data_IF_783518962279
#
_entry.id   IF_783518962279
#
_cell.length_a   1.000
_cell.length_b   1.000
_cell.length_c   1.000
_cell.angle_alpha   90.00
_cell.angle_beta   90.00
_cell.angle_gamma   90.00
#
_symmetry.space_group_name_H-M   'P 1'
#
loop_
_entity.id
_entity.type
_entity.pdbx_description
1 polymer ?
#
# COMPACT_ATOMS: atom_id res chain seq x y z
N UNK A 1 -3.94 -12.19 5.66
CA UNK A 1 -4.13 -11.20 4.41
C UNK A 1 -4.58 -9.48 4.86
N UNK A 2 -4.27 -8.87 4.06
CA UNK A 2 -4.52 -7.38 4.31
C UNK A 2 -6.27 -7.08 3.98
N UNK A 3 -6.36 -6.16 4.75
CA UNK A 3 -7.59 -5.20 4.28
C UNK A 3 -7.84 -4.01 4.58
N UNK A 4 -7.88 -3.55 3.11
CA UNK A 4 -8.62 -2.09 3.54
C UNK A 4 -9.61 -1.58 3.77
N UNK A 5 -9.66 -0.41 4.45
CA UNK A 5 -11.01 -0.15 4.32
C UNK A 5 -11.20 1.14 3.88
N UNK A 6 -12.14 1.24 3.60
CA UNK A 6 -13.03 2.95 2.37
C UNK A 6 -12.84 3.78 3.53
N UNK A 7 -11.84 4.99 3.28
CA UNK A 7 -12.10 6.28 4.62
C UNK A 7 -11.07 6.00 5.52
N UNK A 8 -10.44 4.81 5.38
CA UNK A 8 -9.25 5.03 6.53
C UNK A 8 -7.86 5.59 5.91
N UNK A 9 -7.12 5.17 7.01
CA UNK A 9 -5.88 6.24 7.03
C UNK A 9 -4.66 5.64 7.30
N UNK A 10 -5.21 3.93 7.64
CA UNK A 10 -3.76 2.71 7.94
C UNK A 10 -3.39 2.74 6.72
N UNK A 11 -1.72 2.30 7.31
CA UNK A 11 -1.07 1.46 5.97
C UNK A 11 -1.10 0.28 5.75
N UNK A 12 -1.17 -0.21 4.63
CA UNK A 12 -0.87 -1.25 4.06
C UNK A 12 0.14 -1.96 4.55
N UNK A 13 0.27 -3.27 5.59
CA UNK A 13 1.75 -3.81 6.06
C UNK A 13 1.74 -5.54 5.66
N UNK A 14 3.20 -5.38 5.05
CA UNK A 14 3.28 -6.64 4.28
C UNK A 14 4.65 -7.43 5.04
N UNK A 15 4.73 -8.45 5.26
CA UNK A 15 5.29 -9.57 6.18
C UNK A 15 6.04 -10.50 5.11
N UNK A 16 7.27 -10.23 5.24
CA UNK A 16 8.03 -11.24 4.24
C UNK A 16 8.84 -12.16 4.94
N UNK A 17 9.08 -13.62 4.68
CA UNK A 17 9.81 -14.20 5.23
C UNK A 17 10.97 -14.07 5.82
N UNK A 18 12.10 -13.34 5.29
CA UNK A 18 13.49 -12.82 5.71
C UNK A 18 13.14 -11.85 5.57
N UNK A 19 14.34 -10.88 6.49
CA UNK A 19 14.63 -9.35 6.32
C UNK A 19 15.31 -8.90 5.38
N UNK A 20 14.81 -7.72 5.01
CA UNK A 20 14.46 -6.94 3.88
C UNK A 20 15.78 -5.68 3.86
N UNK A 21 17.22 -6.22 3.46
CA UNK A 21 18.50 -6.24 4.00
C UNK A 21 18.90 -5.47 2.36
N UNK A 22 19.76 -4.43 2.03
CA UNK A 22 20.11 -3.99 1.04
C UNK A 22 19.05 -3.69 -0.15
N UNK A 23 17.99 -4.01 0.19
CA UNK A 23 16.84 -2.85 -0.75
C UNK A 23 17.30 -1.26 -1.57
N UNK A 24 17.72 -1.49 -2.31
CA UNK A 24 18.10 -0.26 -3.48
C UNK A 24 16.90 0.74 -3.55
N UNK A 25 15.73 -0.17 -4.50
CA UNK A 25 14.54 0.78 -4.78
C UNK A 25 13.42 -0.40 -4.70
N UNK A 26 12.16 0.54 -4.36
CA UNK A 26 10.94 0.59 -4.48
C UNK A 26 10.25 0.33 -5.07
N UNK A 27 9.21 -0.25 -6.32
CA UNK A 27 7.94 0.42 -6.54
C UNK A 27 7.24 -0.81 -6.49
N UNK A 28 5.77 0.03 -5.85
CA UNK A 28 4.74 -0.70 -4.93
C UNK A 28 3.66 -0.02 -6.05
N UNK A 29 2.55 -0.76 -6.29
CA UNK A 29 1.47 -0.12 -7.26
C UNK A 29 -0.27 -0.80 -6.84
N UNK A 30 -0.65 0.11 -6.63
CA UNK A 30 -2.23 -0.75 -6.04
C UNK A 30 -2.93 -0.09 -7.00
N UNK A 31 -3.94 -1.60 -7.39
CA UNK A 31 -4.36 -1.26 -9.03
C UNK A 31 -5.56 -2.12 -9.44
N UNK A 32 -6.34 -1.94 -10.45
CA UNK A 32 -7.43 -2.31 -10.79
C UNK A 32 -7.70 -2.22 -12.00
N UNK A 33 -7.22 -3.13 -13.04
CA UNK A 33 -8.18 -3.01 -14.29
C UNK A 33 -7.95 -1.79 -15.53
N UNK A 34 -6.56 -1.72 -15.08
CA UNK A 34 -5.58 -1.01 -15.55
C UNK A 34 -5.40 0.44 -14.94
N UNK A 35 -6.67 0.61 -13.59
CA UNK A 35 -6.66 1.83 -13.08
C UNK A 35 -5.71 2.21 -11.44
N UNK A 36 -4.71 2.82 -11.77
CA UNK A 36 -3.70 3.12 -10.59
C UNK A 36 -4.53 3.71 -9.47
N UNK A 37 -4.32 3.20 -8.30
CA UNK A 37 -5.13 4.14 -7.22
C UNK A 37 -3.76 4.90 -6.29
N UNK A 38 -2.80 4.22 -6.45
CA UNK A 38 -1.78 4.47 -5.56
C UNK A 38 -0.08 4.09 -6.20
N UNK A 39 0.82 4.79 -6.25
CA UNK A 39 1.87 4.39 -6.38
C UNK A 39 3.16 4.77 -4.98
N UNK A 40 3.76 3.45 -4.56
CA UNK A 40 4.77 4.03 -4.10
C UNK A 40 6.04 3.94 -4.37
N UNK A 41 7.23 4.35 -3.93
CA UNK A 41 8.44 4.76 -3.78
C UNK A 41 9.72 4.08 -2.84
N UNK A 42 11.02 3.93 -2.69
CA UNK A 42 11.57 3.91 -1.70
C UNK A 42 11.52 5.09 -0.86
N UNK A 43 11.26 6.18 -1.48
CA UNK A 43 11.09 7.66 -0.33
C UNK A 43 9.56 7.80 0.58
N UNK A 44 8.60 6.77 0.25
CA UNK A 44 7.28 6.48 0.65
C UNK A 44 6.89 5.30 1.29
N UNK A 45 7.81 4.16 0.79
CA UNK A 45 7.71 2.81 1.89
C UNK A 45 8.44 3.40 2.66
N UNK A 46 8.01 2.50 3.70
CA UNK A 46 8.74 2.14 4.84
C UNK A 46 9.23 0.31 5.31
N UNK A 47 10.62 0.29 4.97
CA UNK A 47 10.95 -1.03 5.09
C UNK A 47 11.39 -1.37 6.32
N UNK A 48 11.35 -1.93 7.63
CA UNK A 48 11.45 -1.99 8.83
C UNK A 48 11.30 -3.50 9.27
N UNK A 49 12.85 -4.30 8.81
CA UNK A 49 13.20 -5.14 9.38
C UNK A 49 12.38 -6.29 7.97
N UNK A 50 11.57 -7.26 8.31
CA UNK A 50 10.61 -8.36 7.38
C UNK A 50 9.59 -7.40 6.62
N UNK A 51 9.54 -6.42 7.12
CA UNK A 51 8.32 -5.94 6.77
C UNK A 51 8.46 -4.23 5.90
N UNK A 52 7.26 -3.78 4.70
CA UNK A 52 7.35 -3.35 4.09
C UNK A 52 5.91 -2.52 4.72
N UNK A 53 5.71 -0.59 4.95
CA UNK A 53 4.50 -0.24 4.99
C UNK A 53 4.23 0.49 4.01
N UNK A 54 3.20 0.75 3.63
CA UNK A 54 2.56 1.46 2.28
C UNK A 54 1.51 2.45 2.95
N UNK A 55 2.15 3.66 2.70
CA UNK A 55 1.06 4.43 4.30
C UNK A 55 0.25 4.84 3.01
N UNK A 56 -1.36 5.29 3.45
CA UNK A 56 -2.36 5.91 2.82
C UNK A 56 -2.60 6.67 3.51
N UNK A 57 -3.45 8.02 2.71
CA UNK A 57 -4.32 8.99 3.15
C UNK A 57 -6.13 8.08 3.44
N UNK A 58 -6.89 8.96 3.94
CA UNK A 58 -8.16 9.01 3.90
C UNK A 58 -8.52 9.53 2.74
N UNK A 59 -8.43 10.37 2.10
CA UNK A 59 -8.35 10.71 0.54
C UNK A 59 -8.27 10.06 -0.05
N UNK A 60 -7.10 9.20 -0.27
CA UNK A 60 -6.66 8.09 -1.14
C UNK A 60 -7.22 6.55 -1.23
N UNK A 61 -8.00 6.07 0.23
CA UNK A 61 -8.57 5.24 0.05
C UNK A 61 -10.41 5.18 -0.05
N UNK A 62 -10.61 6.76 -0.03
CA UNK A 62 -11.55 7.27 -0.40
C UNK A 62 -12.27 6.71 -1.77
N UNK A 63 -11.04 7.10 -2.82
CA UNK A 63 -11.23 7.37 -4.35
C UNK A 63 -11.18 4.91 -4.45
N UNK A 64 -11.53 4.71 -3.58
CA UNK A 64 -11.03 2.95 -4.05
C UNK A 64 -12.74 2.40 -3.78
N UNK A 65 -13.38 2.04 -4.74
CA UNK A 65 -14.89 1.85 -4.61
C UNK A 65 -15.32 0.91 -5.25
N UNK A 66 -14.03 -0.13 -5.17
CA UNK A 66 -14.59 -1.89 -5.42
C UNK A 66 -13.79 -2.80 -4.89
N UNK A 67 -14.36 -3.53 -4.59
CA UNK A 67 -14.56 -4.30 -2.97
C UNK A 67 -13.07 -5.05 -3.43
N UNK A 68 -12.10 -5.37 -4.21
CA UNK A 68 -11.13 -5.69 -4.43
C UNK A 68 -10.65 -5.19 -5.27
N UNK A 69 -8.48 -4.69 -5.05
CA UNK A 69 -7.89 -4.42 -5.30
C UNK A 69 -6.45 -5.53 -6.08
N UNK A 70 -5.23 -5.50 -6.78
CA UNK A 70 -4.46 -6.03 -7.06
C UNK A 70 -3.01 -5.22 -6.46
N UNK A 71 -2.15 -5.59 -5.34
CA UNK A 71 -1.03 -5.14 -4.91
C UNK A 71 0.33 -5.90 -5.82
N UNK A 72 1.05 -5.03 -6.54
CA UNK A 72 2.23 -5.65 -7.02
C UNK A 72 3.57 -5.06 -6.53
N UNK A 73 4.31 -5.54 -5.87
CA UNK A 73 5.60 -4.89 -5.33
C UNK A 73 6.78 -5.26 -5.80
N UNK A 74 7.90 -4.59 -6.58
CA UNK A 74 9.22 -4.70 -6.99
C UNK A 74 10.22 -4.14 -6.18
N UNK A 75 11.26 -4.95 -5.62
CA UNK A 75 12.58 -4.90 -5.26
C UNK A 75 13.45 -4.83 -6.07
N UNK A 76 14.53 -3.73 -5.77
CA UNK A 76 15.95 -4.17 -6.12
C UNK A 76 16.90 -4.25 -5.49
N UNK A 77 17.70 -5.32 -5.34
CA UNK A 77 18.50 -5.35 -4.65
C UNK A 77 19.84 -5.34 -5.12
N UNK A 78 20.73 -4.72 -5.02
CA UNK A 78 21.95 -4.69 -5.92
C UNK A 78 21.50 -4.71 -7.31
N UNK A 79 21.84 -6.06 -8.50
CA UNK A 79 21.25 -6.26 -9.36
C UNK A 79 19.75 -7.51 -9.74
N UNK A 80 19.80 -7.80 -8.34
CA UNK A 80 18.64 -8.53 -8.58
C UNK A 80 17.24 -8.12 -8.14
N UNK A 81 16.06 -8.25 -9.07
CA UNK A 81 14.95 -7.91 -8.84
C UNK A 81 14.12 -9.05 -8.68
N UNK A 82 13.09 -8.92 -7.58
CA UNK A 82 11.95 -9.36 -6.96
C UNK A 82 10.42 -8.91 -7.60
N UNK A 83 10.05 -9.78 -7.45
CA UNK A 83 8.39 -9.07 -7.85
C UNK A 83 7.58 -10.27 -6.87
N UNK A 84 6.71 -9.21 -6.26
CA UNK A 84 5.91 -10.05 -5.17
C UNK A 84 4.02 -9.47 -5.97
N UNK A 85 2.86 -10.51 -5.82
CA UNK A 85 1.64 -10.09 -6.27
C UNK A 85 1.12 -10.11 -5.58
N UNK A 86 0.22 -9.58 -4.68
CA UNK A 86 -0.90 -9.93 -3.69
C UNK A 86 -2.27 -9.72 -4.44
N UNK A 87 -3.13 -10.55 -4.73
CA UNK A 87 -4.50 -10.83 -5.53
C UNK A 87 -5.17 -11.87 -4.98
N UNK A 88 -6.46 -11.41 -4.48
CA UNK A 88 -7.31 -10.06 -4.31
C UNK A 88 -6.35 -9.59 -2.95
N UNK A 89 -6.63 -8.09 -3.32
CA UNK A 89 -6.81 -7.39 -1.53
C UNK A 89 -8.20 -6.85 -1.02
N UNK A 90 -8.68 -7.17 -0.43
CA UNK A 90 -9.92 -6.81 -0.18
C UNK A 90 -10.19 -5.62 0.13
N UNK A 91 -11.31 -4.94 -0.71
CA UNK A 91 -11.34 -3.38 0.24
C UNK A 91 -12.77 -3.37 1.13
N UNK A 92 -13.15 -2.78 2.26
CA UNK A 92 -14.24 -2.96 2.85
C UNK A 92 -14.78 -1.52 2.41
N UNK A 93 -16.35 -1.63 2.13
CA UNK A 93 -16.96 -0.21 1.37
C UNK A 93 -17.36 0.33 2.79
N UNK A 94 -17.31 1.55 2.67
CA UNK A 94 -17.97 2.28 4.26
C UNK A 94 -18.93 3.42 3.52
N UNK A 95 -19.94 3.71 3.63
CA UNK A 95 -21.17 4.92 2.91
C UNK A 95 -20.76 6.07 3.81
N UNK A 96 -20.32 5.87 4.84
CA UNK A 96 -19.86 7.53 5.56
C UNK A 96 -18.55 7.67 4.30
N UNK A 97 -18.35 9.07 4.11
CA UNK A 97 -17.66 9.70 2.94
C UNK A 97 -16.99 10.76 3.64
N UNK A 98 -17.36 11.02 5.34
CA UNK A 98 -16.63 12.37 6.02
C UNK A 98 -15.63 11.68 5.97
N UNK A 99 -14.70 12.91 5.92
CA UNK A 99 -12.83 12.94 5.66
C UNK A 99 -12.61 13.67 7.29
N UNK A 100 -11.94 13.24 8.05
CA UNK A 100 -11.79 14.03 9.52
C UNK A 100 -10.71 14.82 8.84
N UNK A 101 -10.32 16.08 9.72
CA UNK A 101 -9.46 16.90 9.71
C UNK A 101 -8.58 16.36 11.31
N UNK A 102 -7.08 16.16 11.28
CA UNK A 102 -6.34 16.21 12.53
C UNK A 102 -5.48 17.22 12.56
N UNK A 103 -5.57 17.50 14.41
CA UNK A 103 -4.88 18.53 14.78
C UNK A 103 -3.71 18.09 14.73
N UNK A 104 -2.84 19.40 13.63
CA UNK A 104 -1.26 18.82 13.65
C UNK A 104 -1.29 18.72 12.63
N UNK A 105 -2.11 18.01 11.65
CA UNK A 105 -2.15 18.16 9.83
C UNK A 105 -1.62 16.96 9.67
N UNK A 106 -1.24 15.81 10.56
CA UNK A 106 -1.17 14.35 9.80
C UNK A 106 -2.31 13.23 9.15
N UNK A 107 -2.48 13.11 7.98
CA UNK A 107 -3.41 12.50 7.07
C UNK A 107 -3.42 11.07 7.30
#
# INVERSE_FOLDING_TARGET
METLIRGDNKPIILEFDEALINVDQVSAILYRDGRIFKKWDESTAVIDGQTISLPLTQEETMTIQCERVQLEIKLLSGSDIEFFDIVPLYVRQRHDDTIFNFVGGQR
#
